data_IF_957098201976
#
_entry.id   IF_957098201976
#
_cell.length_a   1.000
_cell.length_b   1.000
_cell.length_c   1.000
_cell.angle_alpha   90.00
_cell.angle_beta   90.00
_cell.angle_gamma   90.00
#
_symmetry.space_group_name_H-M   'P 1'
#
loop_
_entity.id
_entity.type
_entity.pdbx_description
1 polymer ?
#
# COMPACT_ATOMS: atom_id res chain seq x y z
N UNK A 1 2.14 4.49 -19.22
CA UNK A 1 2.54 3.21 -19.18
C UNK A 1 3.31 2.96 -19.82
N UNK A 2 4.37 3.57 -20.97
CA UNK A 2 5.35 3.30 -21.32
C UNK A 2 6.68 3.22 -20.65
N UNK A 3 6.60 3.85 -19.24
CA UNK A 3 7.64 3.94 -18.63
C UNK A 3 7.81 2.20 -17.52
N UNK A 4 6.50 1.72 -17.27
CA UNK A 4 6.52 0.79 -16.71
C UNK A 4 7.28 -0.78 -17.43
N UNK A 5 8.16 -1.24 -17.08
CA UNK A 5 8.96 -3.03 -17.45
C UNK A 5 7.65 -3.71 -17.68
N UNK A 6 7.59 -4.65 -18.83
CA UNK A 6 6.89 -6.14 -18.52
C UNK A 6 7.30 -6.76 -17.39
N UNK A 7 5.66 -7.47 -17.27
CA UNK A 7 5.80 -7.88 -16.38
C UNK A 7 5.80 -6.91 -14.89
N UNK A 8 6.07 -5.84 -14.41
CA UNK A 8 6.22 -4.81 -13.87
C UNK A 8 4.78 -4.66 -12.61
N UNK A 9 4.95 -4.91 -11.66
CA UNK A 9 4.14 -4.32 -10.70
C UNK A 9 3.49 -2.73 -10.76
N UNK A 10 1.85 -2.69 -11.01
CA UNK A 10 1.04 -1.81 -10.98
C UNK A 10 -0.11 -1.72 -10.14
N UNK A 11 0.15 -0.75 -8.63
CA UNK A 11 -0.69 -0.43 -7.58
C UNK A 11 -1.56 0.61 -7.68
N UNK A 12 -2.21 0.77 -7.85
CA UNK A 12 -3.54 1.44 -8.22
C UNK A 12 -4.72 1.86 -7.08
N UNK A 13 -5.44 3.00 -6.63
CA UNK A 13 -6.31 3.31 -6.24
C UNK A 13 -7.47 3.05 -7.00
N UNK A 14 -8.15 1.88 -7.17
CA UNK A 14 -9.48 1.65 -7.46
C UNK A 14 -10.40 2.70 -7.43
N UNK A 15 -10.53 3.25 -6.63
CA UNK A 15 -11.14 4.44 -5.97
C UNK A 15 -11.44 5.91 -6.72
N UNK A 16 -10.53 5.82 -7.52
CA UNK A 16 -10.05 7.08 -8.09
C UNK A 16 -9.15 6.75 -9.87
N UNK A 17 -8.66 5.47 -9.74
CA UNK A 17 -7.99 5.29 -11.06
C UNK A 17 -8.21 4.05 -11.80
N UNK A 18 -9.04 4.06 -13.04
CA UNK A 18 -8.97 3.19 -13.68
C UNK A 18 -7.79 2.99 -14.56
N UNK A 19 -6.90 1.40 -14.76
CA UNK A 19 -6.36 1.20 -15.77
C UNK A 19 -6.42 0.28 -16.55
N UNK A 20 -6.46 0.66 -17.81
CA UNK A 20 -6.50 -0.86 -18.70
C UNK A 20 -4.57 -1.22 -19.26
N UNK A 21 -3.73 -1.56 -18.49
CA UNK A 21 -2.50 -2.12 -18.47
C UNK A 21 -2.16 -3.36 -19.35
N UNK A 22 -1.80 -3.22 -20.36
CA UNK A 22 -1.15 -4.13 -20.89
C UNK A 22 -0.03 -5.31 -20.45
N UNK A 23 0.80 -6.42 -20.12
CA UNK A 23 1.45 -7.11 -20.37
C UNK A 23 2.17 -6.63 -18.62
N UNK A 24 1.44 -6.06 -17.64
CA UNK A 24 1.44 -5.40 -16.18
C UNK A 24 0.81 -6.01 -15.35
N UNK A 25 1.34 -6.06 -14.03
CA UNK A 25 0.65 -7.07 -12.94
C UNK A 25 -0.04 -5.80 -12.15
N UNK A 26 -1.51 -5.63 -12.42
CA UNK A 26 -2.22 -4.80 -12.16
C UNK A 26 -2.98 -5.35 -10.67
N UNK A 27 -2.62 -4.54 -9.61
CA UNK A 27 -3.09 -4.49 -7.94
C UNK A 27 -3.89 -3.31 -7.70
N UNK A 28 -5.34 -3.81 -7.55
CA UNK A 28 -6.21 -2.74 -7.31
C UNK A 28 -6.24 -2.64 -5.74
N UNK A 29 -6.48 -1.52 -5.18
CA UNK A 29 -6.61 -1.69 -3.93
C UNK A 29 -7.37 -0.53 -3.71
N UNK A 30 -8.77 -0.40 -2.53
CA UNK A 30 -9.66 0.89 -2.34
C UNK A 30 -8.76 1.60 -0.75
N UNK A 31 -7.31 1.73 -1.13
CA UNK A 31 -6.59 2.77 0.16
C UNK A 31 -7.68 4.06 0.40
N UNK A 32 -7.86 4.70 -0.49
CA UNK A 32 -8.95 6.03 -0.12
C UNK A 32 -9.68 5.46 0.57
N UNK A 33 -10.60 4.54 0.44
CA UNK A 33 -11.99 4.43 1.10
C UNK A 33 -11.74 3.81 2.59
N UNK A 34 -10.81 3.04 2.40
CA UNK A 34 -10.34 2.27 3.71
C UNK A 34 -9.58 3.28 4.90
N UNK A 35 -8.94 4.01 4.16
CA UNK A 35 -8.40 5.28 5.04
C UNK A 35 -9.55 5.75 5.53
N UNK A 36 -10.23 6.50 4.60
CA UNK A 36 -11.67 7.18 4.90
C UNK A 36 -12.58 6.15 6.21
N UNK A 37 -12.68 5.21 5.95
CA UNK A 37 -13.12 4.00 7.03
C UNK A 37 -12.75 3.93 8.28
N UNK A 38 -11.25 3.86 8.06
CA UNK A 38 -11.04 3.40 9.52
C UNK A 38 -10.15 5.09 10.18
N UNK A 39 -9.95 5.88 9.36
CA UNK A 39 -9.02 7.19 9.91
C UNK A 39 -10.14 8.55 9.80
N UNK A 40 -11.22 8.38 9.29
CA UNK A 40 -11.62 9.65 8.72
C UNK A 40 -10.88 10.21 7.95
N UNK A 41 -9.91 9.68 7.69
CA UNK A 41 -8.58 11.27 6.86
C UNK A 41 -8.20 10.23 5.44
N UNK A 42 -8.49 10.67 4.30
CA UNK A 42 -8.30 9.84 2.97
C UNK A 42 -6.48 10.16 2.56
N UNK A 43 -5.80 11.20 3.44
CA UNK A 43 -4.90 11.20 3.35
C UNK A 43 -4.06 9.84 3.83
N UNK A 44 -4.57 9.20 4.92
CA UNK A 44 -3.86 8.17 5.37
C UNK A 44 -3.64 6.44 4.08
N UNK A 45 -4.39 6.97 3.04
CA UNK A 45 -4.52 5.94 2.02
C UNK A 45 -2.84 6.18 1.36
N UNK A 46 -1.82 6.89 1.46
CA UNK A 46 -0.70 6.68 0.94
C UNK A 46 0.05 5.61 2.46
N UNK A 47 -0.04 5.55 3.53
CA UNK A 47 0.35 4.75 4.28
C UNK A 47 -0.20 3.32 3.65
N UNK A 48 -1.55 3.19 3.54
CA UNK A 48 -2.53 1.78 2.52
C UNK A 48 -1.33 1.47 2.07
N UNK A 49 -1.08 1.75 1.05
CA UNK A 49 -0.60 1.66 -0.24
C UNK A 49 1.05 1.22 0.05
N UNK A 50 1.91 2.28 0.81
CA UNK A 50 3.06 1.55 1.26
C UNK A 50 3.29 0.63 2.28
N UNK A 51 1.90 0.50 2.95
CA UNK A 51 2.40 -0.74 3.68
C UNK A 51 1.95 -2.35 2.81
N UNK A 52 1.15 -2.40 1.69
CA UNK A 52 0.61 -3.36 0.65
C UNK A 52 1.86 -3.50 -0.03
N UNK A 53 2.87 -2.34 -0.57
CA UNK A 53 3.90 -2.37 -1.48
C UNK A 53 4.75 -3.17 -0.67
N UNK A 54 4.93 -3.21 0.05
CA UNK A 54 6.22 -3.78 1.24
C UNK A 54 5.74 -4.90 1.74
N UNK A 55 4.63 -5.24 1.65
CA UNK A 55 4.16 -6.85 1.52
C UNK A 55 4.03 -7.57 0.59
N UNK A 56 3.94 -6.71 -0.19
CA UNK A 56 3.69 -7.63 -1.85
C UNK A 56 5.04 -7.82 -2.42
N UNK A 57 5.71 -6.75 -2.19
CA UNK A 57 6.91 -7.20 -3.18
C UNK A 57 8.50 -7.25 -2.64
N UNK A 58 8.26 -7.67 -0.82
CA UNK A 58 9.46 -7.42 0.24
C UNK A 58 10.55 -7.50 -0.10
N UNK A 59 10.37 -5.86 -0.76
CA UNK A 59 11.92 -5.26 -1.23
C UNK A 59 12.13 -3.98 0.23
N UNK A 60 11.02 -3.79 1.09
CA UNK A 60 11.63 -3.65 2.52
C UNK A 60 10.35 -3.95 3.81
N UNK A 61 10.93 -4.34 4.83
CA UNK A 61 10.84 -4.79 5.75
C UNK A 61 9.78 -4.06 6.32
N UNK A 62 8.61 -4.45 7.42
CA UNK A 62 7.79 -3.68 8.41
C UNK A 62 8.33 -3.10 9.02
N UNK A 63 9.27 -3.44 9.88
CA UNK A 63 9.89 -2.63 10.86
C UNK A 63 10.96 -1.78 10.38
N UNK A 64 11.44 -1.86 9.46
CA UNK A 64 12.22 -0.66 8.73
C UNK A 64 11.23 0.77 8.55
N UNK A 65 9.93 0.21 8.03
CA UNK A 65 9.37 1.38 7.39
C UNK A 65 8.90 2.03 9.33
N UNK A 66 8.47 1.20 9.77
CA UNK A 66 7.45 1.66 10.80
C UNK A 66 8.77 2.47 11.62
N UNK A 67 9.90 2.38 12.23
CA UNK A 67 11.43 2.97 12.13
C UNK A 67 11.58 4.24 11.62
N UNK A 68 11.28 4.09 10.19
CA UNK A 68 11.24 5.58 9.50
C UNK A 68 10.30 6.66 9.73
N UNK A 69 8.81 5.87 9.82
CA UNK A 69 7.77 6.70 10.60
C UNK A 69 7.97 7.56 11.54
N UNK A 70 8.42 6.75 12.76
CA UNK A 70 8.55 7.36 14.07
C UNK A 70 9.53 8.23 14.03
N UNK A 71 10.46 8.37 13.21
CA UNK A 71 11.72 8.96 12.81
C UNK A 71 11.24 10.41 12.34
N UNK A 72 10.80 10.77 11.09
CA UNK A 72 10.17 11.09 10.45
C UNK A 72 9.29 12.32 10.29
N UNK A 73 8.03 11.40 11.38
CA UNK A 73 6.83 12.30 11.86
C UNK A 73 6.75 12.55 13.04
N UNK A 74 5.32 13.84 13.32
CA UNK A 74 5.25 14.06 14.45
C UNK A 74 4.90 13.08 15.60
N UNK A 75 5.24 12.87 16.85
CA UNK A 75 4.76 11.64 17.67
C UNK A 75 3.39 11.75 17.82
N UNK A 76 2.47 12.40 17.72
CA UNK A 76 0.74 12.54 17.53
C UNK A 76 0.31 11.73 15.87
N UNK A 77 1.57 11.86 15.02
CA UNK A 77 0.88 11.81 13.58
C UNK A 77 1.18 9.91 13.09
N UNK A 78 2.50 9.50 14.34
CA UNK A 78 2.95 7.96 14.34
C UNK A 78 1.73 6.84 14.30
N UNK A 79 1.20 6.80 15.36
CA UNK A 79 0.18 5.61 15.82
C UNK A 79 -1.08 5.48 14.75
N UNK A 80 -1.24 6.81 14.36
CA UNK A 80 -2.47 6.68 13.01
C UNK A 80 -1.46 6.13 11.97
N UNK A 81 -0.58 6.18 11.65
CA UNK A 81 0.44 6.18 10.64
C UNK A 81 0.57 4.76 10.57
N UNK A 82 1.06 3.69 11.75
CA UNK A 82 1.12 2.66 12.23
C UNK A 82 0.55 1.98 11.79
N UNK A 83 -1.02 1.96 11.88
CA UNK A 83 -2.20 1.36 11.69
C UNK A 83 -2.83 1.80 10.78
N UNK A 84 -2.37 2.84 9.68
CA UNK A 84 -2.56 2.57 8.18
C UNK A 84 -1.66 1.56 7.54
N UNK A 85 -0.51 1.80 7.69
CA UNK A 85 1.08 0.91 6.93
C UNK A 85 0.17 -0.54 7.73
N UNK A 86 0.29 -0.79 8.77
CA UNK A 86 -0.17 -2.51 8.68
C UNK A 86 -1.43 -2.81 8.39
N UNK A 87 -2.57 -2.03 8.15
CA UNK A 87 -3.89 -1.86 7.13
C UNK A 87 -3.40 -2.84 5.81
N UNK A 88 -2.62 -1.43 5.09
CA UNK A 88 -1.83 -2.28 3.91
C UNK A 88 -0.93 -3.32 3.63
N UNK A 89 -0.35 -3.68 5.16
CA UNK A 89 0.09 -4.75 4.73
C UNK A 89 -0.28 -6.06 5.15
N UNK A 90 -1.12 -6.39 5.53
CA UNK A 90 -2.00 -7.38 5.70
C UNK A 90 -2.79 -7.48 4.63
N UNK A 91 -3.18 -6.68 4.01
CA UNK A 91 -4.04 -6.82 2.47
C UNK A 91 -2.76 -7.09 1.55
N UNK A 92 -1.77 -7.00 1.40
CA UNK A 92 -0.30 -7.18 0.53
C UNK A 92 -0.10 -8.56 1.30
N UNK A 93 0.40 -9.32 1.95
CA UNK A 93 0.22 -10.29 2.10
C UNK A 93 -0.63 -11.79 1.88
N UNK A 94 -1.75 -11.21 2.29
CA UNK A 94 -3.25 -12.20 1.73
C UNK A 94 -3.38 -11.82 0.59
N UNK A 95 -2.58 -11.01 -0.27
CA UNK A 95 -2.13 -11.13 -1.79
C UNK A 95 -1.33 -11.85 -2.33
N UNK A 96 -0.61 -11.83 -1.66
CA UNK A 96 0.90 -12.91 -1.91
C UNK A 96 0.50 -14.55 -2.04
N UNK A 97 -0.49 -15.05 -0.74
CA UNK A 97 -0.57 -15.89 -0.36
C UNK A 97 -1.58 -16.54 -1.79
N UNK A 98 -2.55 -15.54 -2.35
CA UNK A 98 -2.96 -16.15 -3.31
C UNK A 98 -2.35 -16.08 -4.37
N UNK A 99 -1.56 -15.82 -4.62
CA UNK A 99 -0.29 -16.10 -6.23
C UNK A 99 0.53 -17.54 -5.80
N UNK A 100 0.68 -17.91 -4.70
CA UNK A 100 1.21 -19.38 -4.12
C UNK A 100 0.25 -20.67 -4.60
N UNK A 101 -0.79 -20.45 -4.45
CA UNK A 101 -1.91 -21.36 -4.57
C UNK A 101 -2.61 -21.33 -6.03
#
# INVERSE_FOLDING_TARGET
MKQLKRGGVLIIDKDLVRAKAEKVQVHEISATDIAFKEFGQKIMGNMVIVGYLAALLGIVSNESLRKSIRRHLPEKLVEDNFRALEEGHNLGLERSKRREN
#
